data_IF_125326550581
#
_entry.id   IF_125326550581
#
_cell.length_a   1.000
_cell.length_b   1.000
_cell.length_c   1.000
_cell.angle_alpha   90.00
_cell.angle_beta   90.00
_cell.angle_gamma   90.00
#
_symmetry.space_group_name_H-M   'P 1'
#
loop_
_entity.id
_entity.type
_entity.pdbx_description
1 polymer ?
#
# COMPACT_ATOMS: atom_id res chain seq x y z
N UNK A 1 9.31 11.51 8.40
CA UNK A 1 8.56 9.99 9.42
C UNK A 1 7.58 10.39 9.64
N UNK A 2 6.55 11.18 9.97
CA UNK A 2 5.36 11.63 10.44
C UNK A 2 4.51 11.14 9.13
N UNK A 3 4.87 11.92 8.04
CA UNK A 3 4.15 11.35 6.58
C UNK A 3 3.76 10.28 5.98
N UNK A 4 4.76 9.60 6.62
CA UNK A 4 5.38 8.11 6.80
C UNK A 4 3.97 7.26 7.31
N UNK A 5 4.12 7.61 8.29
CA UNK A 5 2.96 6.99 9.48
C UNK A 5 1.57 7.73 8.93
N UNK A 6 1.52 8.67 8.42
CA UNK A 6 0.00 8.94 7.88
C UNK A 6 -0.86 8.21 6.53
N UNK A 7 0.64 7.90 5.74
CA UNK A 7 0.75 7.36 4.19
C UNK A 7 0.26 5.61 5.24
N UNK A 8 0.72 4.89 6.35
CA UNK A 8 0.31 3.58 6.78
C UNK A 8 -0.96 3.65 6.99
N UNK A 9 -1.69 4.68 8.05
CA UNK A 9 -2.67 4.90 8.44
C UNK A 9 -3.76 4.95 7.44
N UNK A 10 -3.64 5.86 6.57
CA UNK A 10 -4.14 6.10 5.07
C UNK A 10 -4.55 4.62 4.36
N UNK A 11 -3.40 3.76 4.51
CA UNK A 11 -3.21 2.56 3.69
C UNK A 11 -4.77 1.44 4.58
N UNK A 12 -4.43 1.39 5.81
CA UNK A 12 -5.06 0.87 6.65
C UNK A 12 -6.82 1.27 6.38
N UNK A 13 -6.72 2.32 6.51
CA UNK A 13 -7.94 2.85 6.38
C UNK A 13 -8.60 2.69 4.95
N UNK A 14 -7.99 3.11 4.06
CA UNK A 14 -8.69 2.10 2.46
C UNK A 14 -8.72 0.73 2.58
N UNK A 15 -7.74 0.38 2.86
CA UNK A 15 -7.74 -1.45 2.58
C UNK A 15 -8.55 -2.09 3.74
N UNK A 16 -8.74 -1.20 5.00
CA UNK A 16 -10.72 -1.47 5.53
C UNK A 16 -11.97 -1.36 4.97
N UNK A 17 -12.06 0.11 4.20
CA UNK A 17 -13.36 0.55 3.68
C UNK A 17 -13.36 -0.30 1.85
N UNK A 18 -12.15 -0.76 1.30
CA UNK A 18 -11.96 -1.39 0.73
C UNK A 18 -12.19 -3.59 0.78
N UNK A 19 -12.54 -3.78 1.86
CA UNK A 19 -12.91 -4.93 2.54
C UNK A 19 -13.77 -6.04 1.85
N UNK A 20 -14.28 -5.58 0.73
CA UNK A 20 -14.47 -6.20 -0.57
C UNK A 20 -14.08 -5.51 -1.53
N UNK A 21 -13.41 -6.08 -2.00
CA UNK A 21 -12.81 -6.23 -3.83
C UNK A 21 -14.45 -6.93 -4.56
N UNK A 22 -15.41 -6.60 -4.20
CA UNK A 22 -17.05 -7.29 -4.43
C UNK A 22 -18.24 -5.69 -4.61
N UNK A 23 -17.55 -4.94 -5.27
CA UNK A 23 -18.42 -4.32 -5.89
C UNK A 23 -19.60 -4.04 -5.10
N UNK A 24 -19.28 -2.37 -4.79
CA UNK A 24 -20.24 -1.53 -4.97
C UNK A 24 -19.49 0.85 -4.55
N UNK A 25 -19.85 1.10 -5.76
CA UNK A 25 -19.23 2.72 -5.61
C UNK A 25 -19.69 3.32 -4.27
N UNK A 26 -19.08 3.09 -3.31
CA UNK A 26 -19.11 3.74 -2.11
C UNK A 26 -18.80 4.86 -1.97
N UNK A 27 -19.16 5.82 -1.84
CA UNK A 27 -18.65 7.25 -0.93
C UNK A 27 -18.48 7.27 0.27
N UNK A 28 -17.59 7.12 0.53
CA UNK A 28 -17.05 7.18 2.42
C UNK A 28 -16.19 8.41 2.96
N UNK A 29 -17.05 8.64 3.77
CA UNK A 29 -16.64 9.87 4.41
C UNK A 29 -16.24 10.04 5.59
N UNK A 30 -14.59 9.89 6.18
CA UNK A 30 -14.12 9.42 7.06
C UNK A 30 -13.67 10.72 7.68
N UNK A 31 -13.64 11.28 9.38
CA UNK A 31 -12.96 12.25 9.95
C UNK A 31 -12.42 11.31 10.97
N UNK A 32 -10.95 11.68 10.66
CA UNK A 32 -9.78 11.45 12.03
C UNK A 32 -9.58 12.67 12.40
N UNK A 33 -10.02 12.58 14.09
CA UNK A 33 -9.09 13.52 15.03
C UNK A 33 -7.89 13.20 15.21
N UNK A 34 -6.86 14.08 15.12
CA UNK A 34 -5.31 13.79 15.56
C UNK A 34 -5.36 14.93 16.33
N UNK A 35 -3.76 14.63 16.77
CA UNK A 35 -3.42 15.56 17.57
C UNK A 35 -3.13 17.15 17.33
N UNK A 36 -2.59 16.93 16.16
CA UNK A 36 -2.49 18.06 14.86
C UNK A 36 -3.58 18.60 14.45
N UNK A 37 -4.86 18.16 14.52
CA UNK A 37 -6.14 18.54 13.93
C UNK A 37 -7.14 17.72 12.88
N UNK A 38 -8.41 17.95 12.81
CA UNK A 38 -9.14 16.95 11.86
C UNK A 38 -8.54 16.54 10.81
N UNK A 39 -8.49 15.42 10.45
CA UNK A 39 -8.24 15.44 8.73
C UNK A 39 -10.03 14.51 8.37
N UNK A 40 -9.94 15.57 7.49
CA UNK A 40 -11.37 15.03 6.37
C UNK A 40 -10.85 14.32 5.48
N UNK A 41 -11.40 13.22 5.33
CA UNK A 41 -11.01 12.08 4.09
C UNK A 41 -12.27 11.63 3.26
N UNK A 42 -12.64 11.97 2.10
CA UNK A 42 -13.53 11.77 1.33
C UNK A 42 -13.15 10.70 0.27
N UNK A 43 -13.13 9.61 0.66
CA UNK A 43 -13.01 8.68 -0.50
C UNK A 43 -14.20 8.11 -1.52
N UNK A 44 -13.85 8.29 -3.00
CA UNK A 44 -14.95 8.00 -4.41
C UNK A 44 -13.99 7.26 -4.59
N UNK A 45 -14.64 5.89 -4.45
CA UNK A 45 -14.40 4.75 -5.23
C UNK A 45 -15.34 5.22 -6.63
N UNK A 46 -14.49 5.34 -7.82
CA UNK A 46 -15.44 5.14 -9.18
C UNK A 46 -14.89 4.06 -9.57
N UNK A 47 -16.36 3.59 -9.75
CA UNK A 47 -16.81 2.04 -10.38
C UNK A 47 -16.60 2.79 -11.64
N UNK A 48 -15.48 2.24 -12.42
CA UNK A 48 -15.30 2.21 -13.53
C UNK A 48 -14.72 0.95 -14.44
N UNK A 49 -15.93 0.26 -14.62
CA UNK A 49 -15.64 -0.79 -15.86
C UNK A 49 -13.77 -1.50 -15.91
N UNK A 50 -13.04 -1.65 -15.57
CA UNK A 50 -11.51 -2.07 -15.58
C UNK A 50 -10.96 -2.20 -13.77
N UNK A 51 -10.14 -3.15 -14.01
CA UNK A 51 -9.17 -3.64 -12.59
C UNK A 51 -9.53 -2.38 -11.80
N UNK A 52 -9.71 -2.35 -10.62
CA UNK A 52 -9.15 -1.82 -9.42
C UNK A 52 -8.52 -0.32 -9.51
N UNK A 53 -9.36 0.65 -9.66
CA UNK A 53 -8.83 2.14 -9.49
C UNK A 53 -10.04 2.82 -8.28
N UNK A 54 -9.00 3.01 -7.65
CA UNK A 54 -9.45 4.12 -6.04
C UNK A 54 -8.95 5.47 -6.23
N UNK A 55 -9.50 6.82 -5.91
CA UNK A 55 -9.14 7.95 -6.08
C UNK A 55 -9.84 8.31 -4.61
N UNK A 56 -8.93 9.26 -3.72
CA UNK A 56 -9.59 9.39 -2.51
C UNK A 56 -8.40 10.95 -2.49
N UNK A 57 -9.38 11.74 -1.77
CA UNK A 57 -9.02 13.16 -2.16
C UNK A 57 -9.44 13.44 -0.13
N UNK A 58 -8.59 13.75 0.33
CA UNK A 58 -8.29 14.39 1.32
C UNK A 58 -7.68 16.24 1.71
N UNK A 59 -8.66 16.86 2.67
CA UNK A 59 -8.61 18.06 2.73
C UNK A 59 -8.25 17.88 3.75
N UNK A 60 -7.08 19.03 4.51
CA UNK A 60 -5.90 19.01 6.02
C UNK A 60 -6.19 20.74 5.59
N UNK A 61 -5.51 21.35 6.76
CA UNK A 61 -5.56 22.71 7.09
C UNK A 61 -4.33 23.06 6.25
N UNK A 62 -3.28 21.95 5.81
CA UNK A 62 -2.38 22.31 4.99
C UNK A 62 -2.43 22.30 3.57
N UNK A 63 -3.74 21.97 3.17
CA UNK A 63 -4.26 22.17 2.03
C UNK A 63 -4.53 20.33 1.36
N UNK A 64 -5.06 20.67 0.21
CA UNK A 64 -5.87 19.32 -0.28
C UNK A 64 -4.57 17.97 -0.83
N UNK A 65 -4.81 16.52 -0.51
CA UNK A 65 -4.03 15.88 -0.91
C UNK A 65 -5.17 14.77 -2.13
N UNK A 66 -4.52 14.98 -3.25
CA UNK A 66 -5.01 13.21 -3.78
C UNK A 66 -4.23 12.00 -3.89
N UNK A 67 -5.02 10.95 -3.32
CA UNK A 67 -4.40 9.47 -3.51
C UNK A 67 -5.05 8.74 -4.56
N UNK A 68 -4.04 8.15 -5.06
CA UNK A 68 -5.03 7.19 -6.33
C UNK A 68 -4.03 6.00 -6.39
N UNK A 69 -4.80 5.14 -6.27
CA UNK A 69 -4.56 3.57 -6.20
C UNK A 69 -4.91 2.65 -7.26
N UNK A 70 -4.05 2.38 -8.07
CA UNK A 70 -4.58 1.26 -9.06
C UNK A 70 -3.58 0.06 -9.20
N UNK A 71 -5.07 -0.98 -9.93
CA UNK A 71 -4.60 -2.47 -9.75
C UNK A 71 -5.07 -3.08 -8.95
N UNK A 72 -5.23 -4.52 -8.90
CA UNK A 72 -5.08 -5.53 -7.63
C UNK A 72 -4.18 -6.31 -6.92
N UNK A 73 -4.27 -5.93 -6.10
CA UNK A 73 -3.07 -7.50 -4.53
C UNK A 73 -3.75 -8.43 -5.02
N UNK A 74 -4.55 -9.00 -5.58
CA UNK A 74 -5.44 -10.01 -5.69
C UNK A 74 -4.84 -10.92 -7.03
N UNK A 75 -4.35 -10.02 -7.99
CA UNK A 75 -4.18 -10.70 -9.71
C UNK A 75 -5.84 -11.24 -9.90
N UNK A 76 -5.46 -12.24 -10.73
CA UNK A 76 -6.99 -12.64 -11.54
C UNK A 76 -7.33 -14.58 -10.70
N UNK A 77 -6.19 -14.66 -9.82
CA UNK A 77 -6.70 -16.03 -9.28
C UNK A 77 -7.29 -16.47 -7.91
N UNK A 78 -7.39 -17.76 -7.80
CA UNK A 78 -7.60 -18.12 -6.09
C UNK A 78 -6.38 -18.42 -5.61
N UNK A 79 -4.70 -17.96 -5.80
CA UNK A 79 -3.82 -18.09 -5.32
C UNK A 79 -3.19 -17.25 -4.12
N UNK A 80 -3.26 -17.95 -3.51
CA UNK A 80 -3.04 -16.94 -2.19
C UNK A 80 -1.63 -15.76 -2.36
N UNK A 81 -0.71 -16.17 -3.36
CA UNK A 81 0.52 -15.65 -3.76
C UNK A 81 0.60 -15.33 -5.37
N UNK A 82 -0.29 -14.78 -5.84
CA UNK A 82 -0.51 -14.94 -6.98
C UNK A 82 0.61 -13.65 -8.15
N UNK A 83 1.50 -14.44 -8.61
CA UNK A 83 2.54 -14.09 -9.43
C UNK A 83 1.98 -12.69 -10.53
N UNK A 84 2.56 -11.64 -10.31
CA UNK A 84 2.32 -10.60 -11.20
C UNK A 84 1.41 -9.95 -10.90
N UNK A 85 0.47 -9.75 -9.41
CA UNK A 85 -0.25 -9.30 -8.92
C UNK A 85 0.42 -7.68 -8.13
N UNK A 86 -0.06 -6.84 -8.53
CA UNK A 86 0.30 -5.67 -8.58
C UNK A 86 -0.80 -4.25 -8.15
N UNK A 87 -0.39 -3.42 -7.01
CA UNK A 87 -0.69 -2.18 -7.20
C UNK A 87 0.56 -0.89 -6.82
N UNK A 88 -0.21 0.27 -7.77
CA UNK A 88 -0.11 1.23 -7.84
C UNK A 88 -0.38 2.10 -7.28
N UNK A 89 0.28 3.07 -6.13
CA UNK A 89 -0.37 4.33 -5.48
C UNK A 89 0.54 5.54 -5.86
N UNK A 90 -0.61 6.86 -6.33
CA UNK A 90 0.33 8.10 -6.34
C UNK A 90 -0.70 8.75 -5.59
N UNK A 91 0.35 9.75 -4.61
CA UNK A 91 0.05 10.58 -3.85
C UNK A 91 0.29 12.26 -4.29
N UNK A 92 -0.65 12.82 -4.53
CA UNK A 92 0.18 14.55 -4.72
C UNK A 92 -0.78 15.60 -4.07
N UNK A 93 0.04 16.33 -3.48
CA UNK A 93 -0.35 17.05 -2.46
C UNK A 93 0.71 18.55 -2.44
N UNK A 94 0.62 19.22 -1.19
CA UNK A 94 1.17 20.10 -0.68
C UNK A 94 2.64 19.92 -0.48
N UNK A 95 3.05 18.61 -0.28
CA UNK A 95 4.19 17.99 0.28
C UNK A 95 5.45 17.19 -1.24
N UNK A 96 4.36 17.74 -2.40
CA UNK A 96 4.65 17.34 -3.47
C UNK A 96 4.44 15.76 -3.77
N UNK A 97 4.89 14.92 -4.97
CA UNK A 97 4.32 14.16 -5.33
C UNK A 97 4.93 12.64 -4.66
N UNK A 98 4.39 11.78 -3.78
CA UNK A 98 4.74 10.33 -3.37
C UNK A 98 3.79 8.95 -4.72
N UNK A 99 5.11 8.29 -4.96
CA UNK A 99 4.36 6.76 -5.77
C UNK A 99 4.74 5.67 -4.53
N UNK A 100 4.03 4.92 -4.60
CA UNK A 100 3.76 3.43 -4.06
C UNK A 100 3.87 2.36 -5.10
N UNK A 101 4.77 1.69 -5.34
CA UNK A 101 3.79 0.39 -6.22
C UNK A 101 4.58 -1.06 -5.39
N UNK A 102 3.64 -1.66 -5.39
CA UNK A 102 3.66 -3.19 -4.88
C UNK A 102 3.56 -4.33 -5.74
N UNK A 103 4.27 -5.23 -5.71
CA UNK A 103 4.16 -6.14 -7.15
C UNK A 103 4.58 -7.13 -6.31
N UNK A 104 3.93 -8.33 -6.46
CA UNK A 104 4.16 -9.53 -5.78
C UNK A 104 5.17 -10.50 -7.04
N UNK A 105 6.11 -10.73 -6.70
CA UNK A 105 7.39 -11.46 -7.32
C UNK A 105 6.90 -12.81 -7.50
N UNK A 106 6.92 -13.98 -6.40
CA UNK A 106 6.98 -15.31 -6.51
C UNK A 106 6.19 -16.03 -5.42
N UNK A 107 5.62 -16.96 -5.75
CA UNK A 107 6.01 -18.05 -4.02
C UNK A 107 7.16 -18.72 -4.38
N UNK A 108 8.43 -18.45 -3.05
CA UNK A 108 9.58 -18.97 -3.29
C UNK A 108 9.64 -20.43 -2.82
N UNK A 109 10.26 -21.24 -3.96
CA UNK A 109 10.39 -22.52 -4.39
C UNK A 109 11.77 -23.54 -3.22
N UNK A 110 12.48 -22.77 -3.04
CA UNK A 110 13.88 -23.16 -2.19
C UNK A 110 14.52 -21.90 -1.96
N UNK A 111 15.33 -22.63 -0.79
CA UNK A 111 16.37 -21.73 0.05
C UNK A 111 16.14 -21.22 1.25
N UNK A 112 16.47 -20.16 1.56
CA UNK A 112 15.97 -19.29 3.11
C UNK A 112 14.73 -18.89 2.96
N UNK A 113 13.96 -18.36 1.84
CA UNK A 113 12.42 -18.03 2.00
C UNK A 113 11.93 -19.08 1.42
N UNK A 114 11.97 -20.50 1.46
CA UNK A 114 11.05 -21.47 0.40
C UNK A 114 9.86 -21.31 1.24
N UNK A 115 8.61 -21.47 1.15
CA UNK A 115 7.65 -21.40 1.19
C UNK A 115 6.74 -20.41 1.50
N UNK A 116 7.22 -18.81 0.91
CA UNK A 116 7.11 -17.41 1.30
C UNK A 116 6.96 -16.91 -0.03
N UNK A 117 5.53 -16.10 -0.02
CA UNK A 117 5.20 -15.23 -1.15
C UNK A 117 6.50 -13.90 -0.67
N UNK A 118 6.99 -13.62 -2.08
CA UNK A 118 7.92 -12.67 -2.16
C UNK A 118 7.33 -11.19 -3.05
N UNK A 119 7.06 -10.53 -2.09
CA UNK A 119 6.67 -8.96 -2.70
C UNK A 119 7.56 -7.78 -2.57
N UNK A 120 7.93 -6.88 -3.83
CA UNK A 120 8.68 -6.01 -3.78
C UNK A 120 7.81 -4.76 -3.47
N UNK A 121 7.92 -4.17 -2.59
CA UNK A 121 7.67 -2.82 -2.20
C UNK A 121 8.24 -1.57 -2.40
N UNK A 122 7.85 -0.56 -3.42
CA UNK A 122 8.95 0.29 -3.86
C UNK A 122 8.26 1.47 -3.48
N UNK A 123 8.68 2.50 -2.75
CA UNK A 123 8.08 4.12 -2.84
C UNK A 123 9.36 5.16 -3.12
N UNK A 124 8.59 6.11 -3.51
CA UNK A 124 9.47 6.90 -4.28
C UNK A 124 8.43 8.58 -3.49
N UNK A 125 9.65 9.44 -3.23
CA UNK A 125 9.11 10.78 -2.74
C UNK A 125 9.96 11.44 -2.79
N UNK A 126 9.53 12.95 -2.44
CA UNK A 126 10.74 13.90 -2.64
C UNK A 126 11.85 13.69 -1.90
N UNK A 127 11.91 12.76 -1.10
CA UNK A 127 13.20 12.42 0.14
C UNK A 127 14.02 11.38 -0.18
N UNK A 128 12.97 10.50 -1.40
CA UNK A 128 14.26 9.73 -1.95
C UNK A 128 13.34 8.22 -2.73
N UNK A 129 13.94 7.75 -3.18
CA UNK A 129 13.46 6.13 -3.60
C UNK A 129 14.29 4.98 -2.51
N UNK A 130 12.92 4.30 -2.25
CA UNK A 130 13.52 3.04 -1.02
C UNK A 130 12.34 1.80 -1.64
N UNK A 131 13.49 0.35 -1.91
CA UNK A 131 12.63 -0.67 -2.11
C UNK A 131 13.07 -1.74 -0.96
N UNK A 132 12.03 -2.22 -0.61
CA UNK A 132 11.24 -3.10 0.71
C UNK A 132 11.21 -4.37 -0.10
N UNK A 133 11.96 -5.63 -0.14
CA UNK A 133 11.42 -6.80 -0.55
C UNK A 133 10.60 -7.24 0.90
N UNK A 134 9.87 -8.19 0.71
CA UNK A 134 9.33 -8.86 2.06
C UNK A 134 8.62 -10.34 1.50
N UNK A 135 8.68 -11.35 2.33
CA UNK A 135 8.91 -12.73 2.19
C UNK A 135 7.88 -13.05 3.42
N UNK A 136 6.49 -13.47 3.28
CA UNK A 136 5.65 -13.65 3.98
C UNK A 136 4.47 -15.09 3.82
N UNK A 137 4.40 -15.69 5.01
CA UNK A 137 3.63 -16.99 5.03
C UNK A 137 1.95 -16.56 4.82
N UNK A 138 1.32 -17.51 4.06
CA UNK A 138 -0.14 -17.16 4.03
C UNK A 138 -1.03 -16.56 5.17
N UNK A 139 -0.87 -16.65 5.82
CA UNK A 139 -1.25 -16.25 7.36
C UNK A 139 -0.77 -14.98 7.73
N UNK A 140 0.34 -14.50 7.04
CA UNK A 140 1.36 -12.97 7.37
C UNK A 140 1.71 -13.32 9.32
N UNK A 141 2.04 -14.09 9.44
CA UNK A 141 2.53 -13.92 10.96
C UNK A 141 3.92 -14.55 11.00
N UNK A 142 4.19 -14.81 9.65
CA UNK A 142 5.43 -15.28 9.74
C UNK A 142 6.11 -14.49 8.56
N UNK A 143 7.31 -14.24 8.74
CA UNK A 143 8.12 -13.18 7.40
C UNK A 143 9.35 -12.67 7.71
N UNK A 144 9.93 -12.04 6.71
CA UNK A 144 11.41 -11.24 6.35
C UNK A 144 11.01 -10.45 5.43
N UNK A 145 12.02 -8.78 6.08
CA UNK A 145 12.04 -8.12 5.34
C UNK A 145 13.06 -7.58 5.09
N UNK A 146 13.82 -7.28 3.56
CA UNK A 146 14.76 -6.45 3.43
C UNK A 146 14.46 -5.11 2.87
N UNK A 147 15.19 -4.17 3.22
CA UNK A 147 15.59 -2.86 2.88
C UNK A 147 17.26 -2.34 2.12
N UNK A 148 17.07 -2.03 1.44
CA UNK A 148 18.59 -1.31 1.18
C UNK A 148 18.10 0.21 1.30
N UNK A 149 18.84 0.69 2.16
CA UNK A 149 19.22 2.27 2.61
C UNK A 149 20.21 2.84 2.27
N UNK A 150 20.59 3.45 1.46
CA UNK A 150 22.32 4.08 1.09
C UNK A 150 23.39 2.99 0.58
N UNK A 151 22.97 1.71 0.35
CA UNK A 151 23.96 0.69 0.27
C UNK A 151 24.24 -0.23 1.20
N UNK A 152 23.35 0.06 2.55
CA UNK A 152 22.93 -0.41 3.89
C UNK A 152 21.92 -1.29 3.50
N UNK A 153 22.29 -2.97 3.31
CA UNK A 153 21.44 -3.94 3.60
C UNK A 153 20.63 -3.99 5.16
N UNK A 154 19.39 -3.77 5.57
CA UNK A 154 18.95 -4.16 6.56
C UNK A 154 17.60 -5.29 6.20
N UNK A 155 18.11 -6.69 7.09
CA UNK A 155 16.88 -7.87 7.38
C UNK A 155 16.49 -8.17 8.73
N UNK A 156 15.24 -8.09 8.14
CA UNK A 156 14.37 -8.41 9.64
C UNK A 156 13.72 -9.66 9.16
N UNK A 157 13.56 -10.12 10.55
CA UNK A 157 12.67 -11.42 10.74
C UNK A 157 11.31 -10.81 11.51
N UNK A 158 10.15 -10.88 11.04
CA UNK A 158 9.31 -10.63 12.56
C UNK A 158 8.35 -12.38 12.68
N UNK A 159 7.67 -12.59 13.62
CA UNK A 159 6.95 -13.66 14.39
C UNK A 159 5.83 -13.01 14.84
N UNK A 160 4.27 -13.52 14.53
CA UNK A 160 3.43 -12.75 15.72
C UNK A 160 2.54 -13.74 15.61
#
# INVERSE_FOLDING_TARGET
>A
MKRILYFMLLLMVVAALSGCLGGSTDKSEAKIKTDEGTLEMKTETGGGGGPGRVETKIETEDGEQTVVITGSMMGNTDDWCPEGGNWDMKSTGVGGTATANMKIDKLVTTGKYAGLCHVVYTTKSPEGEMQIDYWFDESGKHGFYEMDINGQKISQEWTG
#
